data_IF_753494608855
#
_entry.id   IF_753494608855
#
_cell.length_a   1.000
_cell.length_b   1.000
_cell.length_c   1.000
_cell.angle_alpha   90.00
_cell.angle_beta   90.00
_cell.angle_gamma   90.00
#
_symmetry.space_group_name_H-M   'P 1'
#
loop_
_entity.id
_entity.type
_entity.pdbx_description
1 polymer ?
#
# COMPACT_ATOMS: atom_id res chain seq x y z
N UNK A 1 -9.30 23.72 -9.36
CA UNK A 1 -9.45 24.03 -10.23
C UNK A 1 -9.05 25.29 -10.74
N UNK A 2 -10.07 26.04 -10.40
CA UNK A 2 -9.69 27.40 -10.84
C UNK A 2 -8.10 28.35 -10.13
N UNK A 3 -8.00 27.80 -8.07
CA UNK A 3 -6.73 28.21 -7.93
C UNK A 3 -5.65 27.40 -8.34
N UNK A 4 -5.71 26.32 -8.84
CA UNK A 4 -4.28 26.21 -9.49
C UNK A 4 -4.14 26.60 -11.16
N UNK A 5 -5.43 27.31 -12.14
CA UNK A 5 -5.16 27.98 -12.86
C UNK A 5 -4.49 29.06 -12.99
N UNK A 6 -4.83 29.70 -11.72
CA UNK A 6 -4.65 31.04 -11.15
C UNK A 6 -2.96 30.99 -10.86
N UNK A 7 -2.11 30.22 -10.53
CA UNK A 7 -1.16 29.98 -10.39
C UNK A 7 -0.37 29.66 -11.31
N UNK A 8 -0.48 28.57 -12.71
CA UNK A 8 0.22 28.49 -13.34
C UNK A 8 -0.06 29.97 -14.21
N UNK A 9 -1.02 31.24 -14.34
CA UNK A 9 -1.60 31.77 -15.62
C UNK A 9 -0.82 33.21 -14.92
N UNK A 10 -0.63 33.20 -13.73
CA UNK A 10 0.11 34.52 -12.46
C UNK A 10 1.28 34.93 -13.07
N UNK A 11 2.32 34.14 -13.08
CA UNK A 11 3.63 34.70 -13.80
C UNK A 11 3.82 34.77 -15.47
N UNK A 12 4.53 35.53 -15.81
CA UNK A 12 4.95 35.64 -17.08
C UNK A 12 5.98 34.10 -16.60
N UNK A 13 6.00 33.43 -17.12
CA UNK A 13 6.80 32.08 -17.65
C UNK A 13 7.80 33.09 -19.03
N UNK A 14 8.93 33.74 -18.71
CA UNK A 14 9.59 34.01 -20.39
C UNK A 14 9.00 33.12 -21.20
N UNK A 15 8.45 33.39 -22.27
CA UNK A 15 8.56 32.44 -23.17
C UNK A 15 9.64 31.66 -23.72
N UNK A 16 9.90 30.41 -23.55
CA UNK A 16 11.15 30.06 -23.97
C UNK A 16 11.12 30.30 -25.30
N UNK A 17 12.27 31.41 -25.90
CA UNK A 17 12.20 31.58 -27.21
C UNK A 17 12.65 30.56 -27.95
N UNK A 18 11.60 30.25 -28.94
CA UNK A 18 11.47 28.14 -29.71
C UNK A 18 12.30 28.43 -30.89
N UNK A 19 13.27 29.24 -30.35
CA UNK A 19 14.36 29.12 -31.44
C UNK A 19 14.79 27.16 -31.95
N UNK A 20 15.08 27.14 -32.69
CA UNK A 20 15.28 25.71 -33.41
C UNK A 20 16.65 25.40 -32.54
N UNK A 21 16.86 24.65 -31.92
CA UNK A 21 18.07 24.18 -31.58
C UNK A 21 18.75 23.27 -32.68
N UNK A 22 20.08 23.96 -33.32
CA UNK A 22 20.69 23.07 -34.49
C UNK A 22 21.77 22.49 -32.98
N UNK A 23 21.42 21.37 -32.65
CA UNK A 23 23.14 20.64 -32.56
C UNK A 23 22.87 19.52 -31.44
N UNK A 24 23.78 19.28 -30.78
CA UNK A 24 23.45 17.75 -29.58
C UNK A 24 23.32 18.06 -27.97
N UNK A 25 22.35 17.58 -27.93
CA UNK A 25 22.38 18.12 -26.37
C UNK A 25 23.05 17.39 -25.04
N UNK A 26 24.02 18.48 -24.49
CA UNK A 26 24.62 17.65 -23.67
C UNK A 26 24.20 17.35 -22.29
N UNK A 27 24.60 16.86 -21.53
CA UNK A 27 24.27 16.24 -19.95
C UNK A 27 24.06 17.26 -19.18
N UNK A 28 24.82 18.58 -19.34
CA UNK A 28 24.85 19.44 -18.55
C UNK A 28 23.43 21.00 -19.02
N UNK A 29 22.90 20.65 -20.22
CA UNK A 29 22.10 21.22 -20.67
C UNK A 29 20.62 19.97 -19.72
N UNK A 30 20.96 18.88 -20.15
CA UNK A 30 20.00 17.85 -19.25
C UNK A 30 19.77 18.20 -17.92
N UNK A 31 20.80 18.13 -16.92
CA UNK A 31 20.82 18.72 -15.93
C UNK A 31 20.22 20.44 -15.14
N UNK A 32 20.38 21.58 -16.58
CA UNK A 32 19.56 22.19 -16.20
C UNK A 32 18.40 22.29 -16.55
N UNK A 33 17.60 21.40 -17.37
CA UNK A 33 16.22 21.27 -17.43
C UNK A 33 15.77 20.74 -16.52
N UNK A 34 16.56 19.62 -15.55
CA UNK A 34 16.04 19.21 -14.71
C UNK A 34 15.88 20.18 -13.50
N UNK A 35 16.73 20.41 -12.90
CA UNK A 35 16.94 21.26 -11.90
C UNK A 35 15.72 22.79 -11.65
N UNK A 36 15.46 22.87 -13.32
CA UNK A 36 14.58 24.19 -13.71
C UNK A 36 12.80 23.05 -13.12
N UNK A 37 12.94 22.55 -14.09
CA UNK A 37 11.27 21.02 -13.55
C UNK A 37 11.61 21.02 -12.34
N UNK A 38 12.23 20.66 -11.22
CA UNK A 38 12.58 20.82 -9.96
C UNK A 38 12.17 21.70 -9.23
N UNK A 39 12.72 23.17 -9.60
CA UNK A 39 12.64 24.49 -8.86
C UNK A 39 10.71 24.75 -8.73
N UNK A 40 10.45 24.30 -10.59
CA UNK A 40 8.89 24.91 -10.18
C UNK A 40 7.64 24.04 -9.77
N UNK A 41 8.55 22.45 -9.48
CA UNK A 41 7.97 21.66 -8.57
C UNK A 41 7.90 22.26 -7.31
N UNK A 42 8.53 22.66 -7.08
CA UNK A 42 8.79 23.33 -5.45
C UNK A 42 8.01 23.99 -5.66
N UNK A 43 7.96 25.24 -6.41
CA UNK A 43 7.37 26.68 -6.34
C UNK A 43 5.61 25.93 -6.61
N UNK A 44 4.94 25.45 -7.30
CA UNK A 44 4.03 24.66 -7.51
C UNK A 44 2.96 24.05 -6.25
N UNK A 45 4.17 23.03 -5.65
CA UNK A 45 3.80 22.43 -4.32
C UNK A 45 3.84 23.53 -3.24
N UNK A 46 4.33 24.23 -2.78
CA UNK A 46 4.78 25.83 -2.06
C UNK A 46 3.18 25.90 -2.24
N UNK A 47 2.78 26.74 -3.54
CA UNK A 47 1.37 27.24 -3.58
C UNK A 47 0.36 26.73 -3.77
N UNK A 48 0.16 25.51 -3.74
CA UNK A 48 -1.09 24.41 -3.68
C UNK A 48 -1.03 23.94 -2.25
N UNK A 49 0.24 23.02 -1.70
CA UNK A 49 0.37 23.14 -0.49
C UNK A 49 0.90 23.81 0.39
N UNK A 50 0.72 24.91 1.06
CA UNK A 50 1.39 25.80 1.55
C UNK A 50 2.53 25.03 2.66
N UNK A 51 3.18 25.46 2.67
CA UNK A 51 4.56 24.89 3.66
C UNK A 51 4.12 24.45 5.35
N UNK A 52 3.20 25.39 5.25
CA UNK A 52 2.70 25.40 6.72
C UNK A 52 1.52 24.74 7.04
N UNK A 53 0.31 24.00 5.87
CA UNK A 53 -0.40 23.61 5.91
C UNK A 53 -0.26 21.94 6.09
N UNK A 54 0.16 21.47 6.50
CA UNK A 54 0.06 19.78 6.68
C UNK A 54 -1.24 19.18 6.52
N UNK A 55 -1.53 17.92 5.73
CA UNK A 55 -2.97 17.82 4.52
C UNK A 55 -3.20 17.31 6.33
N UNK A 56 -4.62 17.63 6.18
CA UNK A 56 -5.61 17.39 7.63
C UNK A 56 -6.58 16.22 7.38
N UNK A 57 -6.75 15.22 8.42
CA UNK A 57 -7.83 14.45 8.31
C UNK A 57 -9.04 14.81 7.88
N UNK A 58 -9.74 14.29 7.38
CA UNK A 58 -11.35 14.39 7.14
C UNK A 58 -11.75 13.92 8.36
N UNK A 59 -13.65 14.62 8.27
CA UNK A 59 -14.57 14.54 8.94
C UNK A 59 -15.25 13.80 8.37
N UNK A 60 -15.87 12.73 8.56
CA UNK A 60 -17.04 11.95 8.34
C UNK A 60 -18.65 12.96 9.13
N UNK A 61 -19.86 12.03 8.05
CA UNK A 61 -21.13 12.18 8.52
C UNK A 61 -20.89 11.09 9.43
N UNK A 62 -21.79 10.71 10.59
CA UNK A 62 -22.77 9.69 11.31
C UNK A 62 -22.27 8.35 10.51
N UNK A 63 -23.51 8.29 9.46
CA UNK A 63 -23.47 7.36 8.19
C UNK A 63 -22.14 6.94 7.72
N UNK A 64 -21.31 7.92 7.39
CA UNK A 64 -20.04 7.23 6.74
C UNK A 64 -19.09 6.71 7.70
N UNK A 65 -19.74 7.58 8.94
CA UNK A 65 -18.04 6.94 10.04
C UNK A 65 -18.79 5.59 10.04
N UNK A 66 -19.96 5.03 10.40
CA UNK A 66 -20.46 3.68 10.19
C UNK A 66 -20.32 2.78 9.50
N UNK A 67 -20.36 2.95 7.99
CA UNK A 67 -20.62 2.46 7.02
C UNK A 67 -18.58 2.09 6.75
N UNK A 68 -18.01 3.27 6.64
CA UNK A 68 -16.59 2.81 6.49
C UNK A 68 -15.83 2.47 7.42
N UNK A 69 -16.54 2.39 8.89
CA UNK A 69 -15.63 1.46 10.02
C UNK A 69 -16.19 0.44 10.04
N UNK A 70 -17.17 -0.21 8.95
CA UNK A 70 -17.44 -1.53 9.39
C UNK A 70 -18.87 -1.97 10.53
N UNK A 71 -19.41 -0.48 11.26
CA UNK A 71 -19.78 -0.87 12.24
C UNK A 71 -21.53 -1.31 11.96
N UNK A 72 -22.18 -0.69 10.49
CA UNK A 72 -22.76 -1.04 10.12
C UNK A 72 -23.22 -2.90 9.79
N UNK A 73 -22.46 -3.22 9.96
CA UNK A 73 -22.51 -4.70 10.21
C UNK A 73 -22.38 -5.51 11.27
N UNK A 74 -22.53 -4.49 12.79
CA UNK A 74 -22.56 -5.31 13.84
C UNK A 74 -23.82 -4.54 15.18
N UNK A 75 -24.32 -5.23 15.51
CA UNK A 75 -25.46 -4.52 16.41
C UNK A 75 -24.85 -3.60 17.58
N UNK A 76 -23.36 -3.78 18.20
CA UNK A 76 -23.29 -2.51 18.51
C UNK A 76 -23.18 -1.11 18.04
N UNK A 77 -22.73 -1.24 16.46
CA UNK A 77 -23.13 -0.33 15.71
C UNK A 77 -24.07 0.53 15.71
N UNK A 78 -25.29 -0.04 15.53
CA UNK A 78 -26.36 0.43 14.93
C UNK A 78 -26.59 0.82 16.60
N UNK A 79 -26.17 0.89 17.73
CA UNK A 79 -26.33 1.54 19.11
C UNK A 79 -25.66 2.24 19.38
N UNK A 80 -24.06 2.00 18.39
CA UNK A 80 -23.44 3.42 18.61
C UNK A 80 -24.06 4.34 17.39
N UNK A 81 -24.46 4.43 16.14
CA UNK A 81 -25.67 5.45 15.10
C UNK A 81 -26.36 5.92 15.75
N UNK A 82 -27.02 4.85 16.57
CA UNK A 82 -28.35 5.54 17.10
C UNK A 82 -28.24 6.85 18.64
N UNK A 83 -27.01 6.30 19.00
CA UNK A 83 -26.56 7.66 19.95
C UNK A 83 -26.01 8.98 19.52
N UNK A 84 -25.41 8.70 18.16
CA UNK A 84 -24.85 9.85 17.71
C UNK A 84 -25.62 10.40 16.48
N UNK A 85 -26.49 9.81 15.67
CA UNK A 85 -27.35 9.94 14.40
C UNK A 85 -28.19 10.91 14.52
N UNK A 86 -28.49 11.87 15.61
CA UNK A 86 -29.28 12.73 16.09
C UNK A 86 -28.60 13.92 16.53
N UNK A 87 -27.16 14.09 16.29
CA UNK A 87 -26.39 15.33 16.00
C UNK A 87 -25.68 15.41 14.75
N UNK A 88 -25.82 16.69 13.86
CA UNK A 88 -25.19 17.00 12.87
C UNK A 88 -23.94 17.05 13.03
N UNK A 89 -22.87 16.21 14.15
CA UNK A 89 -21.82 16.31 14.43
C UNK A 89 -20.63 15.74 13.48
N UNK A 90 -19.77 16.07 12.75
CA UNK A 90 -18.75 15.57 12.28
C UNK A 90 -17.92 14.45 13.18
N UNK A 91 -17.42 13.36 12.43
CA UNK A 91 -17.09 12.49 13.46
C UNK A 91 -15.45 12.52 12.74
N UNK A 92 -14.98 12.71 13.41
CA UNK A 92 -12.95 12.52 13.36
C UNK A 92 -12.59 10.98 13.00
N UNK A 93 -11.55 11.10 12.44
CA UNK A 93 -11.24 9.52 11.97
C UNK A 93 -10.62 8.86 13.83
N UNK A 94 -9.86 9.68 14.55
CA UNK A 94 -10.00 8.91 15.45
C UNK A 94 -10.71 8.60 16.70
N UNK A 95 -12.44 9.30 16.37
CA UNK A 95 -13.50 9.01 16.73
C UNK A 95 -13.80 7.55 16.15
N UNK A 96 -13.65 7.56 14.57
CA UNK A 96 -14.70 6.86 14.35
C UNK A 96 -13.60 5.21 14.34
N UNK A 97 -12.84 5.33 14.04
CA UNK A 97 -11.58 4.54 14.52
C UNK A 97 -12.05 3.47 15.96
N UNK A 98 -11.66 4.48 16.84
CA UNK A 98 -11.71 4.26 18.50
C UNK A 98 -13.27 3.56 18.38
N UNK A 99 -13.95 4.06 18.20
CA UNK A 99 -15.64 3.23 18.17
C UNK A 99 -15.43 1.77 17.40
N UNK A 100 -15.04 1.40 16.46
CA UNK A 100 -14.49 0.11 15.47
C UNK A 100 -13.45 -0.63 16.67
N UNK A 101 -12.77 0.21 17.49
CA UNK A 101 -11.93 -1.16 17.88
C UNK A 101 -12.34 -1.52 18.97
N UNK A 102 -13.55 -0.91 19.48
CA UNK A 102 -14.47 -1.37 20.82
C UNK A 102 -15.83 -1.91 20.38
N UNK A 103 -16.28 -2.00 19.56
CA UNK A 103 -17.49 -2.71 19.11
C UNK A 103 -17.32 -3.88 18.04
N UNK A 104 -16.01 -4.15 17.89
CA UNK A 104 -15.71 -4.94 16.22
C UNK A 104 -14.63 -5.62 17.02
N UNK A 105 -14.35 -6.50 18.25
CA UNK A 105 -13.28 -6.91 19.05
C UNK A 105 -13.09 -8.11 17.90
N UNK A 106 -14.21 -9.20 17.52
CA UNK A 106 -14.26 -10.31 16.55
C UNK A 106 -12.76 -10.14 15.31
N UNK A 107 -13.14 -9.02 14.74
CA UNK A 107 -11.71 -7.82 14.14
C UNK A 107 -10.84 -7.90 14.56
N UNK A 108 -10.23 -7.51 15.46
CA UNK A 108 -8.93 -6.94 16.39
C UNK A 108 -7.86 -8.10 16.42
N UNK A 109 -6.35 -7.63 15.82
CA UNK A 109 -5.37 -9.17 16.32
C UNK A 109 -5.52 -9.28 17.68
N UNK A 110 -5.86 -10.34 17.41
CA UNK A 110 -5.29 -11.62 18.67
C UNK A 110 -4.21 -11.19 19.43
N UNK A 111 -3.90 -11.17 20.82
CA UNK A 111 -2.48 -10.38 21.49
C UNK A 111 -1.63 -11.18 20.93
N UNK A 112 -2.03 -13.09 21.05
CA UNK A 112 -0.48 -13.44 20.69
C UNK A 112 -0.26 -13.77 19.36
N UNK A 113 -0.84 -12.63 18.68
CA UNK A 113 -0.54 -12.89 16.85
C UNK A 113 0.26 -11.52 16.83
N UNK A 114 1.37 -12.02 15.47
CA UNK A 114 1.53 -10.32 14.76
C UNK A 114 1.21 -9.83 13.72
N UNK A 115 1.56 -9.35 13.16
CA UNK A 115 0.87 -8.10 12.50
C UNK A 115 0.68 -8.79 11.11
N UNK A 116 -0.57 -8.71 10.44
CA UNK A 116 -0.71 -9.39 8.97
C UNK A 116 -0.05 -8.28 7.83
N UNK A 117 1.08 -8.66 7.14
CA UNK A 117 2.12 -8.02 6.18
C UNK A 117 1.23 -8.03 5.07
N UNK A 118 0.80 -6.92 3.91
CA UNK A 118 0.20 -7.02 3.07
C UNK A 118 0.73 -6.62 1.81
N UNK A 119 0.92 -6.71 0.74
CA UNK A 119 1.93 -6.53 -0.22
C UNK A 119 0.94 -6.19 -1.27
N UNK A 120 0.85 -5.36 -1.99
CA UNK A 120 0.23 -4.39 -3.25
C UNK A 120 1.14 -4.17 -4.32
N UNK A 121 1.14 -5.31 -5.42
CA UNK A 121 2.04 -5.51 -6.05
C UNK A 121 1.37 -5.64 -7.20
N UNK A 122 2.13 -5.34 -8.80
CA UNK A 122 2.18 -5.55 -10.09
C UNK A 122 3.15 -4.76 -10.53
N UNK A 123 3.84 -5.64 -11.69
CA UNK A 123 5.16 -5.24 -12.52
C UNK A 123 4.62 -3.63 -13.71
N UNK A 124 3.59 -3.76 -13.65
CA UNK A 124 2.88 -2.64 -14.71
C UNK A 124 2.26 -1.04 -14.08
N UNK A 125 2.98 -0.31 -14.61
CA UNK A 125 2.44 0.87 -13.80
C UNK A 125 1.39 1.53 -13.92
N UNK A 126 0.69 2.19 -13.36
CA UNK A 126 -0.38 3.16 -13.56
C UNK A 126 -1.85 2.25 -13.65
N UNK A 127 -2.00 0.80 -13.07
CA UNK A 127 -2.79 -0.17 -12.39
C UNK A 127 -3.36 0.60 -10.96
N UNK A 128 -2.98 1.11 -10.52
CA UNK A 128 -3.70 1.61 -9.12
C UNK A 128 -2.86 0.95 -7.73
N UNK A 129 -1.73 0.74 -7.93
CA UNK A 129 -1.14 -0.02 -6.57
C UNK A 129 -0.68 0.90 -5.79
N UNK A 130 -0.80 2.02 -5.94
CA UNK A 130 -0.32 3.45 -4.64
C UNK A 130 -1.64 3.84 -4.15
N UNK A 131 -2.40 3.86 -4.80
CA UNK A 131 -3.87 4.42 -4.44
C UNK A 131 -4.78 3.32 -3.84
N UNK A 132 -4.31 1.87 -3.84
CA UNK A 132 -5.12 0.79 -3.39
C UNK A 132 -4.28 0.33 -1.80
N UNK A 133 -2.93 0.83 -2.08
CA UNK A 133 -2.10 0.94 -0.61
C UNK A 133 -2.51 1.85 0.51
N UNK A 134 -2.71 3.02 -0.28
CA UNK A 134 -3.24 3.70 0.77
C UNK A 134 -4.94 3.59 1.04
N UNK A 135 -5.33 3.49 -0.05
CA UNK A 135 -6.84 3.46 0.59
C UNK A 135 -7.33 2.15 1.49
N UNK A 136 -6.52 1.27 1.13
CA UNK A 136 -6.37 0.04 2.74
C UNK A 136 -5.59 0.61 3.59
N UNK A 137 -4.81 1.03 4.05
CA UNK A 137 -4.50 1.89 4.78
C UNK A 137 -5.57 2.40 5.84
N UNK A 138 -5.77 3.77 4.96
CA UNK A 138 -6.78 4.35 5.49
C UNK A 138 -7.72 3.58 5.97
N UNK A 139 -8.92 2.66 5.09
CA UNK A 139 -9.83 2.07 5.24
C UNK A 139 -9.84 0.80 6.71
N UNK A 140 -8.67 0.08 6.74
CA UNK A 140 -7.98 -0.66 8.17
C UNK A 140 -8.31 0.30 9.21
N UNK A 141 -7.36 1.37 8.84
CA UNK A 141 -7.30 1.94 10.24
C UNK A 141 -9.24 2.84 11.06
N UNK A 142 -9.64 3.01 10.08
CA UNK A 142 -10.99 3.05 9.95
C UNK A 142 -11.85 2.19 10.99
N UNK A 143 -11.45 1.08 10.80
CA UNK A 143 -11.90 -0.23 11.14
C UNK A 143 -11.49 -0.55 12.31
N UNK A 144 -10.42 0.01 12.99
CA UNK A 144 -9.98 -0.01 14.01
C UNK A 144 -8.39 -0.39 14.68
N UNK A 145 -7.95 -0.61 13.55
CA UNK A 145 -6.34 -1.11 13.25
C UNK A 145 -5.48 -0.10 13.45
N UNK A 146 -4.25 -0.94 14.18
CA UNK A 146 -2.98 -0.10 14.18
C UNK A 146 -2.45 -0.20 12.65
N UNK A 147 -2.06 0.33 12.05
CA UNK A 147 -1.60 0.40 10.40
C UNK A 147 -0.06 0.75 10.32
N UNK A 148 1.23 0.19 9.26
CA UNK A 148 2.18 0.90 8.82
C UNK A 148 1.96 0.94 7.48
N UNK A 149 2.07 1.71 6.72
CA UNK A 149 2.34 1.75 5.54
C UNK A 149 4.25 1.88 5.40
N UNK A 150 4.48 1.47 4.04
CA UNK A 150 5.48 1.05 3.76
C UNK A 150 5.60 1.71 2.28
N UNK A 151 6.43 2.66 1.69
CA UNK A 151 6.62 2.76 0.10
C UNK A 151 7.86 2.47 0.09
N UNK A 152 7.86 1.53 -0.69
CA UNK A 152 9.10 0.73 -1.24
C UNK A 152 9.17 1.14 -2.63
N UNK A 153 8.50 2.17 -3.31
CA UNK A 153 8.70 2.84 -5.01
C UNK A 153 9.77 4.17 -4.43
N UNK A 154 11.15 3.98 -5.27
CA UNK A 154 11.66 5.44 -5.23
C UNK A 154 10.77 6.67 -5.58
N UNK A 155 9.92 6.20 -6.70
CA UNK A 155 9.19 7.57 -6.63
C UNK A 155 8.55 8.22 -6.01
N UNK A 156 8.28 7.49 -4.78
CA UNK A 156 8.00 8.44 -3.54
C UNK A 156 6.16 8.43 -3.09
N UNK A 157 5.36 7.99 -4.50
CA UNK A 157 3.95 8.70 -4.44
C UNK A 157 3.45 8.16 -3.28
N UNK A 158 3.52 7.00 -2.93
CA UNK A 158 2.50 6.59 -1.28
C UNK A 158 3.06 7.51 -0.24
N UNK A 159 4.35 8.42 -0.14
CA UNK A 159 5.13 8.89 0.56
C UNK A 159 4.32 10.36 0.25
N UNK A 160 4.40 10.88 -0.97
CA UNK A 160 3.88 12.33 -1.47
C UNK A 160 1.79 12.39 -1.18
N UNK A 161 1.09 11.18 -1.91
CA UNK A 161 -0.07 10.75 -1.05
C UNK A 161 -0.54 10.89 0.48
N UNK A 162 0.35 10.64 1.28
CA UNK A 162 0.48 11.23 2.79
C UNK A 162 0.92 12.07 3.07
N UNK A 163 1.43 13.36 1.97
CA UNK A 163 1.41 14.72 2.51
C UNK A 163 2.86 15.55 2.31
N UNK A 164 3.58 14.19 2.24
CA UNK A 164 5.47 14.85 2.51
C UNK A 164 6.34 14.61 1.15
N UNK A 165 7.06 15.69 0.99
CA UNK A 165 7.84 15.87 -0.44
C UNK A 165 8.86 15.18 -0.16
N UNK A 166 8.72 13.92 -0.62
CA UNK A 166 9.64 12.59 -1.00
C UNK A 166 11.00 13.51 -1.57
N UNK A 167 11.35 14.48 -2.34
CA UNK A 167 12.59 15.27 -2.39
C UNK A 167 13.62 15.92 -1.39
N UNK A 168 12.67 16.52 -0.51
CA UNK A 168 13.44 17.25 0.23
C UNK A 168 13.10 16.96 1.78
N UNK A 169 11.92 16.27 2.05
CA UNK A 169 11.45 16.25 3.51
C UNK A 169 12.05 14.66 4.13
N UNK A 170 12.09 13.83 3.21
CA UNK A 170 12.29 12.60 3.58
C UNK A 170 14.23 12.12 3.66
N UNK A 171 14.28 12.24 4.53
CA UNK A 171 16.00 11.95 4.87
C UNK A 171 15.92 10.20 4.91
N UNK A 172 17.33 9.92 4.77
CA UNK A 172 17.73 8.38 4.37
C UNK A 172 16.65 7.00 5.67
N UNK A 173 17.15 7.64 7.31
CA UNK A 173 16.65 7.28 7.92
C UNK A 173 15.12 7.15 8.29
N UNK A 174 14.44 7.97 7.10
CA UNK A 174 12.89 7.35 7.46
C UNK A 174 12.50 6.64 6.47
N UNK A 175 13.31 6.33 5.52
CA UNK A 175 13.16 4.68 4.53
C UNK A 175 13.76 3.05 4.72
N UNK A 176 13.18 2.62 3.57
CA UNK A 176 13.78 1.42 3.71
C UNK A 176 15.38 1.46 3.57
N UNK A 177 15.87 2.46 3.02
CA UNK A 177 17.16 2.02 2.60
C UNK A 177 18.17 1.79 3.79
N UNK A 178 18.32 1.84 4.89
CA UNK A 178 19.72 1.41 5.63
C UNK A 178 19.14 -0.09 6.26
N UNK A 179 17.55 -0.04 6.43
CA UNK A 179 17.97 -1.63 6.53
C UNK A 179 18.27 -3.01 5.50
N UNK A 180 17.79 -2.10 4.21
CA UNK A 180 17.98 -3.24 2.65
C UNK A 180 19.83 -2.79 2.48
N UNK A 181 20.35 -1.75 3.21
CA UNK A 181 22.00 -1.97 2.98
C UNK A 181 22.82 -2.93 4.25
N UNK A 182 21.71 -3.04 5.03
CA UNK A 182 22.02 -3.89 6.57
C UNK A 182 23.01 -3.11 7.55
N UNK A 183 22.89 -1.84 7.32
CA UNK A 183 23.43 -0.70 8.62
C UNK A 183 22.09 -0.85 9.87
N UNK A 184 20.93 -1.31 9.85
CA UNK A 184 20.25 -1.93 10.56
C UNK A 184 19.78 -2.84 10.33
N UNK A 185 19.24 -3.82 11.59
CA UNK A 185 18.40 -4.82 11.72
C UNK A 185 17.30 -4.64 12.13
N UNK A 186 16.40 -3.65 12.11
CA UNK A 186 14.79 -3.85 12.38
C UNK A 186 14.28 -1.81 11.52
N UNK A 187 12.81 -1.63 10.93
CA UNK A 187 13.07 -0.98 10.07
C UNK A 187 11.76 -0.03 11.20
N UNK A 188 11.16 -0.62 12.29
CA UNK A 188 10.26 0.58 13.19
C UNK A 188 10.72 1.19 13.34
N UNK A 189 12.12 1.53 13.55
CA UNK A 189 12.42 3.29 13.86
C UNK A 189 12.43 4.39 13.06
N UNK A 190 12.28 3.88 11.68
CA UNK A 190 12.14 4.54 10.09
C UNK A 190 10.97 4.85 10.70
N UNK A 191 9.83 4.52 10.95
CA UNK A 191 8.16 4.59 10.96
C UNK A 191 7.57 5.82 11.91
N UNK A 192 7.25 6.68 11.17
CA UNK A 192 6.70 8.09 11.32
C UNK A 192 4.93 8.09 11.38
N UNK A 193 3.98 8.54 12.05
CA UNK A 193 3.28 9.45 12.51
C UNK A 193 3.26 10.00 11.03
N UNK A 194 1.78 9.78 10.97
CA UNK A 194 1.06 10.61 9.30
C UNK A 194 -0.18 11.38 9.39
N UNK A 195 -0.93 12.45 9.24
CA UNK A 195 -2.10 12.84 9.37
C UNK A 195 -3.21 12.35 9.36
N UNK A 196 -3.22 10.65 9.22
CA UNK A 196 -4.31 10.08 9.58
C UNK A 196 -3.90 9.42 10.50
N UNK A 197 -4.83 9.31 11.54
CA UNK A 197 -5.15 8.54 12.97
C UNK A 197 -4.90 7.32 12.87
N UNK A 198 -4.29 6.43 13.37
CA UNK A 198 -3.50 5.08 13.25
C UNK A 198 -3.02 4.93 12.12
N UNK A 199 -2.22 5.14 11.77
CA UNK A 199 -1.15 5.28 10.14
C UNK A 199 -0.39 5.98 10.41
N UNK A 200 1.02 5.18 10.69
CA UNK A 200 2.35 5.28 10.22
C UNK A 200 2.70 4.77 8.96
N UNK A 201 3.70 5.79 8.74
CA UNK A 201 4.28 5.60 7.21
C UNK A 201 6.09 5.03 7.27
N UNK A 202 6.62 4.34 6.97
CA UNK A 202 8.06 4.58 6.54
C UNK A 202 8.11 4.81 4.98
N UNK A 203 9.15 6.32 4.85
CA UNK A 203 8.39 7.28 2.96
C UNK A 203 9.47 6.26 2.22
N UNK A 204 9.72 6.65 1.49
CA UNK A 204 10.51 6.86 0.17
C UNK A 204 11.11 7.67 -0.54
N UNK A 205 11.67 7.83 -1.02
CA UNK A 205 12.85 8.93 -1.82
C UNK A 205 13.41 8.21 -3.25
N UNK A 206 14.14 9.18 -3.75
CA UNK A 206 14.63 8.86 -5.02
C UNK A 206 16.16 7.87 -4.68
N UNK A 207 16.59 8.15 -3.58
CA UNK A 207 17.81 7.69 -2.64
C UNK A 207 17.27 6.04 -2.62
N UNK A 208 16.20 5.82 -2.38
CA UNK A 208 16.07 4.32 -2.11
C UNK A 208 16.23 3.02 -3.46
N UNK A 209 16.46 4.19 -4.19
CA UNK A 209 16.96 3.13 -5.64
C UNK A 209 18.04 2.45 -5.15
N UNK A 210 19.14 3.43 -4.80
CA UNK A 210 20.24 2.72 -4.32
C UNK A 210 19.95 1.16 -3.71
N UNK A 211 19.32 0.56 -3.05
CA UNK A 211 18.85 -0.65 -2.72
C UNK A 211 19.05 -2.01 -3.63
N UNK A 212 18.72 -1.09 -4.85
CA UNK A 212 18.76 -2.09 -6.36
C UNK A 212 19.82 -2.18 -6.49
N UNK A 213 21.16 -1.74 -6.09
CA UNK A 213 22.31 -2.47 -5.90
C UNK A 213 23.06 -2.55 -4.75
N UNK A 214 22.47 -2.20 -3.37
CA UNK A 214 23.07 -2.99 -2.14
C UNK A 214 22.51 -4.22 -1.64
N UNK A 215 21.29 -4.64 -2.01
CA UNK A 215 20.80 -6.33 -1.95
C UNK A 215 21.69 -6.86 -2.49
N UNK A 216 21.91 -6.76 -4.21
CA UNK A 216 22.48 -7.85 -4.77
C UNK A 216 23.82 -8.12 -3.85
N UNK A 217 24.64 -7.14 -3.66
CA UNK A 217 25.90 -7.03 -3.34
C UNK A 217 26.21 -8.36 -1.78
N UNK A 218 25.06 -7.97 -1.12
CA UNK A 218 24.71 -9.33 0.16
C UNK A 218 24.77 -10.51 -0.02
N UNK A 219 24.36 -10.90 -1.74
CA UNK A 219 24.46 -12.38 -1.35
C UNK A 219 26.18 -12.91 -1.47
N UNK A 220 27.17 -12.27 -2.20
CA UNK A 220 28.44 -12.56 -1.95
C UNK A 220 29.36 -11.99 -0.49
N UNK A 221 28.69 -11.77 0.23
CA UNK A 221 28.84 -11.66 1.85
C UNK A 221 28.92 -13.19 2.08
N UNK A 222 29.72 -13.98 3.12
CA UNK A 222 29.87 -15.35 3.22
C UNK A 222 28.81 -15.54 4.91
N UNK A 223 27.74 -14.07 5.29
CA UNK A 223 27.27 -14.55 6.36
C UNK A 223 25.98 -15.15 6.19
N UNK A 224 25.61 -15.88 4.62
CA UNK A 224 24.65 -16.76 4.58
C UNK A 224 23.36 -15.85 4.88
N UNK A 225 23.30 -14.42 4.66
CA UNK A 225 21.97 -13.58 4.76
C UNK A 225 21.35 -13.80 3.65
N UNK A 226 19.69 -14.69 3.38
CA UNK A 226 18.92 -14.66 2.48
C UNK A 226 18.91 -12.75 1.95
N UNK A 227 18.86 -12.29 0.55
CA UNK A 227 19.12 -11.23 0.09
C UNK A 227 17.55 -10.65 -0.10
N UNK A 228 16.69 -11.68 -0.39
CA UNK A 228 15.56 -11.51 -0.83
C UNK A 228 14.53 -11.55 0.86
N UNK A 229 15.02 -11.48 1.80
CA UNK A 229 14.01 -11.85 3.06
C UNK A 229 14.72 -10.84 4.20
N UNK A 230 15.25 -9.87 3.43
CA UNK A 230 15.88 -8.62 4.64
C UNK A 230 14.84 -7.84 4.98
N UNK A 231 13.64 -7.50 4.50
CA UNK A 231 12.26 -6.87 4.71
C UNK A 231 12.10 -7.59 6.00
N UNK A 232 11.73 -9.04 5.48
CA UNK A 232 10.90 -10.07 6.36
C UNK A 232 11.75 -9.54 7.94
N UNK A 233 12.86 -9.78 7.84
CA UNK A 233 13.39 -10.03 9.06
C UNK A 233 13.39 -8.47 9.88
N UNK A 234 13.54 -7.87 9.25
CA UNK A 234 13.38 -6.10 9.58
C UNK A 234 12.14 -5.94 10.32
N UNK A 235 11.10 -6.48 9.73
CA UNK A 235 9.58 -6.55 10.51
C UNK A 235 9.24 -7.12 11.86
N UNK A 236 10.38 -7.44 12.28
CA UNK A 236 10.08 -8.35 13.52
C UNK A 236 9.18 -7.28 14.30
N UNK A 237 9.71 -6.68 14.65
CA UNK A 237 9.35 -5.60 15.86
C UNK A 237 7.77 -4.94 15.29
N UNK A 238 7.82 -4.70 14.15
CA UNK A 238 6.69 -3.78 13.51
C UNK A 238 5.28 -4.55 13.57
N UNK A 239 5.74 -5.84 13.26
CA UNK A 239 5.09 -6.95 13.36
C UNK A 239 4.13 -7.24 15.25
N UNK A 240 5.11 -7.08 16.07
CA UNK A 240 4.78 -6.96 17.46
C UNK A 240 3.82 -5.38 17.85
N UNK A 241 3.88 -4.14 17.08
CA UNK A 241 3.39 -2.66 17.08
C UNK A 241 2.29 -2.34 16.52
N UNK A 242 1.89 -3.19 15.37
CA UNK A 242 1.18 -3.18 14.28
C UNK A 242 -0.02 -4.06 14.58
N UNK A 243 -0.99 -3.80 13.96
CA UNK A 243 -2.07 -5.06 13.81
C UNK A 243 -1.79 -5.31 12.05
N UNK A 244 -1.62 -4.10 11.51
CA UNK A 244 -1.62 -4.60 9.94
C UNK A 244 -0.13 -3.52 8.74
N UNK A 245 0.62 -4.41 8.23
CA UNK A 245 1.07 -3.61 7.32
C UNK A 245 1.21 -3.69 5.99
N UNK A 246 1.06 -2.41 5.25
CA UNK A 246 0.49 -2.12 4.00
C UNK A 246 1.31 -1.50 3.02
N UNK A 247 2.32 -2.80 2.09
CA UNK A 247 3.57 -2.46 1.66
C UNK A 247 3.15 -1.59 0.22
N UNK A 248 3.63 -0.59 -0.06
CA UNK A 248 3.57 -0.15 -1.73
C UNK A 248 4.55 -0.56 -2.68
N UNK A 249 5.19 -1.58 -3.67
CA UNK A 249 5.84 -1.53 -4.70
C UNK A 249 5.76 -1.19 -5.96
N UNK A 250 7.40 -0.91 -6.51
CA UNK A 250 7.69 -0.14 -7.51
C UNK A 250 6.74 -0.99 -8.96
N UNK A 251 6.71 -0.35 -9.75
CA UNK A 251 6.02 -1.24 -10.62
C UNK A 251 6.93 -2.06 -11.69
N UNK A 252 7.59 -2.76 -11.08
CA UNK A 252 9.20 -3.76 -11.73
C UNK A 252 9.26 -4.75 -10.77
N UNK A 253 9.70 -5.99 -11.35
CA UNK A 253 9.86 -7.11 -10.56
C UNK A 253 11.64 -6.61 -10.14
N UNK A 254 11.90 -5.98 -9.28
CA UNK A 254 12.72 -5.52 -8.29
C UNK A 254 13.17 -6.17 -7.61
N UNK A 255 14.38 -6.07 -6.98
CA UNK A 255 14.91 -6.48 -5.63
C UNK A 255 13.98 -5.74 -4.57
N UNK A 256 13.17 -4.83 -4.52
CA UNK A 256 12.27 -4.23 -3.35
C UNK A 256 11.54 -4.58 -3.65
N UNK A 257 10.32 -5.14 -5.06
CA UNK A 257 9.36 -5.69 -5.07
C UNK A 257 9.32 -7.69 -4.34
N UNK A 258 10.79 -7.91 -4.78
CA UNK A 258 10.80 -9.32 -4.00
C UNK A 258 11.36 -8.78 -2.41
N UNK A 259 11.52 -8.24 -2.23
CA UNK A 259 11.84 -8.53 -0.17
C UNK A 259 10.48 -7.90 0.12
N UNK A 260 9.32 -7.20 -0.74
CA UNK A 260 8.21 -6.79 0.38
C UNK A 260 7.65 -8.21 -0.46
N UNK A 261 7.25 -9.03 -1.37
CA UNK A 261 6.65 -10.34 -1.59
C UNK A 261 7.37 -11.30 -0.50
N UNK A 262 8.37 -11.55 -0.38
CA UNK A 262 9.05 -12.50 0.82
C UNK A 262 8.65 -11.92 2.15
N UNK A 263 8.28 -10.65 2.61
CA UNK A 263 7.95 -10.17 3.58
C UNK A 263 6.36 -10.43 3.91
N UNK A 264 5.91 -10.16 2.62
CA UNK A 264 4.00 -10.60 2.51
C UNK A 264 3.46 -11.58 3.37
N UNK A 265 2.68 -11.45 3.84
CA UNK A 265 1.18 -12.74 4.39
C UNK A 265 0.43 -13.41 3.05
N UNK A 266 -0.05 -11.71 2.64
CA UNK A 266 -1.25 -11.45 1.62
C UNK A 266 -0.21 -10.26 0.54
N UNK A 267 -0.94 -10.92 -0.66
CA UNK A 267 -0.54 -10.11 -1.57
C UNK A 267 -2.21 -9.89 -2.41
N UNK A 268 -2.28 -8.54 -2.34
CA UNK A 268 -3.47 -7.48 -3.32
C UNK A 268 -2.62 -7.33 -5.08
N UNK A 269 -3.00 -7.37 -6.09
CA UNK A 269 -2.57 -7.33 -7.34
C UNK A 269 -3.62 -6.62 -7.89
N UNK A 270 -4.05 -5.18 -8.10
CA UNK A 270 -4.36 -4.27 -8.98
C UNK A 270 -4.41 -4.53 -10.34
N UNK A 271 -5.81 -4.89 -10.91
CA UNK A 271 -5.14 -4.83 -12.43
C UNK A 271 -6.71 -4.34 -13.14
N UNK A 272 -6.09 -3.48 -13.91
CA UNK A 272 -7.26 -3.28 -15.08
C UNK A 272 -8.13 -3.95 -15.44
N UNK A 273 -9.23 -4.31 -16.06
CA UNK A 273 -9.74 -5.74 -17.12
C UNK A 273 -9.41 -5.27 -18.61
N UNK A 274 -7.76 -5.08 -19.24
CA UNK A 274 -7.82 -4.84 -20.38
C UNK A 274 -6.38 -6.58 -20.87
N UNK A 275 -7.22 -6.21 -22.10
CA UNK A 275 -6.01 -7.59 -22.82
C UNK A 275 -4.72 -7.32 -22.77
N UNK A 276 -3.64 -5.84 -22.43
CA UNK A 276 -2.56 -5.83 -22.08
C UNK A 276 -2.60 -6.22 -20.49
N UNK A 277 -3.36 -5.89 -19.93
CA UNK A 277 -3.34 -6.41 -18.41
C UNK A 277 -3.05 -7.27 -18.16
N UNK A 278 -3.99 -8.14 -18.70
CA UNK A 278 -4.07 -9.73 -19.05
C UNK A 278 -3.06 -9.92 -18.43
N UNK A 279 -2.73 -9.84 -19.89
CA UNK A 279 -0.76 -10.64 -20.21
C UNK A 279 -0.40 -10.63 -19.27
N UNK A 280 -0.05 -8.70 -19.00
CA UNK A 280 1.16 -8.89 -18.02
C UNK A 280 0.92 -9.22 -16.46
N UNK A 281 -0.07 -9.47 -16.45
CA UNK A 281 -0.78 -10.34 -15.41
C UNK A 281 -0.41 -11.67 -15.10
N UNK A 282 0.16 -12.48 -16.29
CA UNK A 282 0.23 -13.59 -16.79
C UNK A 282 1.63 -13.57 -16.25
N UNK A 283 1.97 -12.71 -16.80
CA UNK A 283 3.53 -12.57 -16.85
C UNK A 283 4.42 -12.27 -15.43
N UNK A 284 3.39 -11.84 -14.83
CA UNK A 284 3.95 -11.28 -13.49
C UNK A 284 3.43 -12.75 -12.42
N UNK A 285 2.82 -13.87 -13.06
CA UNK A 285 2.65 -14.95 -12.19
C UNK A 285 3.55 -15.68 -12.38
N UNK A 286 4.11 -16.23 -13.94
CA UNK A 286 5.21 -16.74 -14.34
C UNK A 286 6.77 -16.34 -13.89
N UNK A 287 6.95 -15.18 -13.86
CA UNK A 287 8.25 -14.88 -13.30
C UNK A 287 8.13 -15.08 -11.61
N UNK A 288 7.43 -15.02 -10.83
CA UNK A 288 6.66 -14.74 -9.92
C UNK A 288 7.31 -16.46 -9.31
N UNK A 289 6.61 -17.40 -10.29
CA UNK A 289 6.95 -18.95 -10.22
C UNK A 289 7.99 -19.13 -10.40
N UNK A 290 9.22 -18.74 -11.09
CA UNK A 290 10.22 -19.14 -11.44
C UNK A 290 11.34 -19.02 -10.22
N UNK A 291 11.07 -18.14 -9.40
CA UNK A 291 11.40 -17.60 -7.83
C UNK A 291 11.65 -19.38 -7.16
N UNK A 292 10.25 -20.64 -7.60
CA UNK A 292 10.40 -21.52 -6.49
C UNK A 292 11.56 -22.19 -7.38
N UNK A 293 11.92 -22.38 -8.39
CA UNK A 293 12.94 -23.34 -8.97
C UNK A 293 14.64 -22.79 -8.58
N UNK A 294 14.72 -22.14 -8.00
CA UNK A 294 15.89 -21.24 -7.11
C UNK A 294 15.84 -22.17 -5.61
N UNK A 295 17.26 -22.77 -5.69
CA UNK A 295 17.43 -24.11 -4.15
C UNK A 295 17.84 -23.51 -2.97
N UNK A 296 18.45 -21.87 -3.56
CA UNK A 296 17.98 -21.17 -1.82
C UNK A 296 16.88 -20.48 -1.35
N UNK A 297 16.16 -20.49 -2.12
CA UNK A 297 14.47 -20.41 -2.29
C UNK A 297 13.89 -21.47 -1.14
N UNK A 298 14.22 -22.57 -1.35
CA UNK A 298 13.26 -23.66 -0.89
C UNK A 298 14.12 -24.08 0.25
N UNK A 299 15.46 -23.80 0.62
CA UNK A 299 16.28 -23.75 2.15
C UNK A 299 15.31 -23.49 2.92
N UNK A 300 14.70 -22.62 3.17
CA UNK A 300 13.41 -21.67 4.44
C UNK A 300 12.12 -22.39 3.87
N UNK A 301 12.25 -23.77 3.90
CA UNK A 301 10.86 -24.34 4.02
C UNK A 301 9.52 -23.91 2.69
N UNK A 302 9.73 -22.99 1.79
CA UNK A 302 9.38 -22.22 0.85
C UNK A 302 7.94 -21.07 1.42
N UNK A 303 7.70 -19.86 0.60
CA UNK A 303 6.58 -18.95 1.05
C UNK A 303 5.39 -19.61 0.73
N UNK A 304 4.49 -19.20 1.75
CA UNK A 304 3.36 -19.34 1.49
C UNK A 304 2.46 -18.20 1.93
N UNK A 305 1.57 -18.00 1.39
CA UNK A 305 1.06 -16.90 1.24
C UNK A 305 -0.48 -17.17 2.14
N UNK A 306 -1.26 -16.41 3.25
CA UNK A 306 -2.59 -16.87 3.59
C UNK A 306 -3.39 -16.60 3.20
N UNK A 307 -3.27 -15.41 1.82
CA UNK A 307 -4.33 -15.04 0.86
C UNK A 307 -3.55 -14.23 -0.53
N UNK A 308 -3.89 -14.61 -1.80
CA UNK A 308 -4.03 -13.95 -2.68
C UNK A 308 -4.92 -13.36 -3.17
N UNK A 309 -5.10 -12.03 -3.32
CA UNK A 309 -6.22 -11.55 -4.09
C UNK A 309 -5.94 -10.57 -5.40
N UNK A 310 -6.96 -10.47 -6.21
CA UNK A 310 -6.59 -9.97 -8.10
C UNK A 310 -7.89 -9.16 -7.71
N UNK A 311 -7.52 -7.48 -7.64
CA UNK A 311 -8.09 -6.87 -7.46
C UNK A 311 -8.87 -6.15 -9.33
N UNK A 312 -10.18 -5.99 -9.75
CA UNK A 312 -9.92 -5.38 -10.74
C UNK A 312 -10.25 -4.27 -10.56
N UNK A 313 -9.48 -3.05 -11.40
CA UNK A 313 -9.37 -1.76 -11.13
C UNK A 313 -9.78 -1.09 -12.36
N UNK A 314 -9.94 0.44 -12.33
CA UNK A 314 -10.58 1.15 -13.41
C UNK A 314 -11.73 0.41 -14.31
N UNK A 315 -12.57 -0.50 -13.60
CA UNK A 315 -13.45 -1.12 -14.49
C UNK A 315 -14.44 -0.16 -15.26
N UNK A 316 -14.79 -0.04 -16.48
CA UNK A 316 -15.13 0.90 -17.50
C UNK A 316 -16.35 0.09 -17.74
N UNK A 317 -17.57 0.15 -17.55
CA UNK A 317 -18.57 -0.69 -17.92
C UNK A 317 -19.24 -0.49 -19.32
N UNK A 318 -18.76 0.90 -19.92
CA UNK A 318 -18.89 0.96 -21.14
C UNK A 318 -17.84 0.33 -22.24
N UNK A 319 -16.99 -0.55 -21.80
CA UNK A 319 -15.88 -0.90 -22.67
C UNK A 319 -16.69 -2.14 -23.12
N UNK A 320 -16.52 -2.39 -24.78
CA UNK A 320 -16.78 -3.41 -24.99
C UNK A 320 -16.66 -4.76 -25.05
N UNK A 321 -15.16 -4.59 -24.70
CA UNK A 321 -14.25 -5.43 -24.43
C UNK A 321 -13.96 -6.38 -23.36
N UNK A 322 -14.20 -5.32 -22.43
CA UNK A 322 -14.13 -5.69 -20.49
C UNK A 322 -14.89 -7.11 -20.71
N UNK A 323 -16.23 -7.17 -20.99
CA UNK A 323 -16.93 -8.86 -20.16
C UNK A 323 -15.57 -9.62 -20.47
N UNK A 324 -15.31 -10.14 -22.04
CA UNK A 324 -14.32 -10.58 -22.52
C UNK A 324 -13.03 -11.00 -22.00
N UNK A 325 -12.90 -9.90 -21.39
CA UNK A 325 -11.17 -9.83 -20.30
C UNK A 325 -11.39 -10.13 -19.22
N UNK A 326 -12.54 -9.76 -18.53
CA UNK A 326 -13.03 -10.22 -17.38
C UNK A 326 -12.84 -11.64 -17.60
N UNK A 327 -14.04 -12.65 -18.36
CA UNK A 327 -13.90 -13.94 -18.73
C UNK A 327 -12.76 -14.35 -18.35
N UNK A 328 -11.86 -13.92 -19.07
CA UNK A 328 -10.05 -14.37 -19.27
C UNK A 328 -9.21 -14.51 -17.90
N UNK A 329 -9.86 -13.57 -16.97
CA UNK A 329 -9.45 -13.22 -15.57
C UNK A 329 -10.03 -14.44 -14.74
N UNK A 330 -11.19 -14.18 -14.42
CA UNK A 330 -12.27 -15.07 -13.88
C UNK A 330 -11.93 -16.81 -14.36
N UNK A 331 -11.38 -16.96 -15.72
CA UNK A 331 -11.10 -18.44 -16.24
C UNK A 331 -9.37 -18.66 -15.66
N UNK A 332 -8.38 -17.90 -15.69
CA UNK A 332 -7.59 -18.31 -14.97
C UNK A 332 -7.27 -17.48 -13.58
N UNK A 333 -8.06 -16.70 -13.14
CA UNK A 333 -7.68 -16.48 -11.52
C UNK A 333 -9.13 -16.48 -10.56
N UNK A 334 -9.90 -17.35 -11.22
CA UNK A 334 -11.52 -17.31 -10.87
C UNK A 334 -10.95 -17.42 -9.10
N UNK A 335 -10.71 -17.93 -8.00
CA UNK A 335 -10.62 -18.43 -7.10
C UNK A 335 -9.78 -16.86 -6.07
N UNK A 336 -9.28 -16.29 -6.96
CA UNK A 336 -8.45 -15.26 -6.54
C UNK A 336 -8.53 -13.61 -6.61
N UNK A 337 -9.74 -14.09 -7.42
CA UNK A 337 -10.36 -12.51 -8.00
C UNK A 337 -11.39 -12.32 -6.76
N UNK A 338 -11.03 -10.74 -6.21
CA UNK A 338 -11.91 -10.35 -5.55
C UNK A 338 -13.81 -10.07 -5.95
N UNK A 339 -14.45 -10.19 -5.90
CA UNK A 339 -15.89 -10.08 -5.66
C UNK A 339 -16.17 -8.41 -5.69
N UNK A 340 -15.36 -7.28 -4.71
CA UNK A 340 -15.48 -6.22 -5.13
C UNK A 340 -14.12 -5.46 -6.32
N UNK A 341 -14.70 -4.54 -6.74
CA UNK A 341 -13.86 -3.94 -8.58
C UNK A 341 -14.00 -1.78 -7.72
N UNK A 342 -13.04 -1.81 -8.36
CA UNK A 342 -12.73 -0.02 -8.37
C UNK A 342 -13.23 0.20 -9.45
N UNK A 343 -14.51 1.20 -9.74
CA UNK A 343 -14.70 1.50 -10.97
C UNK A 343 -13.97 2.63 -11.61
N UNK A 344 -13.84 2.70 -12.59
CA UNK A 344 -13.03 4.06 -13.65
C UNK A 344 -14.21 5.16 -13.24
N UNK A 345 -13.56 6.46 -12.79
CA UNK A 345 -14.25 7.42 -12.45
C UNK A 345 -13.59 8.48 -12.29
N UNK A 346 -14.37 9.23 -12.18
CA UNK A 346 -14.00 10.93 -13.20
C UNK A 346 -13.43 11.34 -11.59
N UNK A 347 -13.59 10.99 -10.34
CA UNK A 347 -13.17 11.65 -9.22
C UNK A 347 -11.77 11.03 -8.72
N UNK A 348 -11.04 10.03 -10.09
CA UNK A 348 -9.83 9.94 -9.92
C UNK A 348 -8.76 10.97 -10.14
N UNK A 349 -8.89 11.79 -10.97
CA UNK A 349 -8.64 13.08 -11.78
C UNK A 349 -8.08 14.20 -10.43
N UNK A 350 -9.72 14.05 -9.44
CA UNK A 350 -9.78 15.07 -8.81
C UNK A 350 -8.72 14.85 -7.22
N UNK A 351 -8.72 13.49 -7.01
CA UNK A 351 -8.00 12.77 -5.66
C UNK A 351 -6.15 13.14 -6.32
N UNK A 352 -6.12 12.90 -7.51
CA UNK A 352 -4.30 13.17 -7.96
C UNK A 352 -3.78 14.25 -7.73
N UNK A 353 -5.12 15.53 -8.37
CA UNK A 353 -5.01 16.94 -8.03
C UNK A 353 -4.72 17.55 -6.58
N UNK A 354 -5.38 16.73 -5.79
CA UNK A 354 -5.56 16.89 -4.26
C UNK A 354 -4.35 16.03 -3.06
N UNK A 355 -3.49 15.33 -4.28
CA UNK A 355 -2.45 14.38 -3.77
C UNK A 355 -3.02 13.56 -2.42
N UNK A 356 -4.38 12.94 -2.78
CA UNK A 356 -5.10 12.35 -1.91
C UNK A 356 -6.30 10.98 -2.39
N UNK A 357 -6.61 10.25 -1.92
CA UNK A 357 -7.39 9.61 -2.08
C UNK A 357 -9.49 9.94 -1.84
N UNK A 358 -9.98 9.48 -1.98
CA UNK A 358 -11.60 9.56 -2.30
C UNK A 358 -11.78 9.74 -0.53
N UNK A 359 -10.98 8.65 0.41
CA UNK A 359 -11.36 9.40 1.66
C UNK A 359 -11.22 10.19 2.15
N UNK A 360 -9.95 11.46 1.51
CA UNK A 360 -9.51 12.88 1.85
C UNK A 360 -10.25 13.75 1.11
N UNK A 361 -11.14 13.80 0.37
CA UNK A 361 -11.95 14.36 -0.05
C UNK A 361 -13.38 14.58 0.65
N UNK A 362 -13.13 15.97 1.59
CA UNK A 362 -14.27 15.94 2.88
C UNK A 362 -15.55 16.99 1.48
N UNK A 363 -15.63 17.17 1.10
CA UNK A 363 -16.52 18.15 -0.32
C UNK A 363 -15.69 17.56 -1.89
N UNK A 364 -16.60 17.12 -2.43
CA UNK A 364 -16.79 16.81 -4.06
C UNK A 364 -17.52 17.67 -4.98
N UNK A 365 -17.15 18.69 -5.46
CA UNK A 365 -17.93 19.68 -6.10
C UNK A 365 -18.34 19.01 -7.53
N UNK A 366 -18.64 17.43 -7.80
CA UNK A 366 -19.11 16.70 -8.93
C UNK A 366 -20.11 15.96 -8.78
N UNK A 367 -20.55 14.95 -9.27
CA UNK A 367 -22.14 14.17 -8.83
C UNK A 367 -21.81 13.30 -7.70
N UNK A 368 -22.37 13.79 -6.49
CA UNK A 368 -22.59 13.47 -5.30
C UNK A 368 -22.58 11.48 -5.24
N UNK A 369 -23.35 10.95 -6.38
CA UNK A 369 -23.69 9.48 -6.66
C UNK A 369 -22.35 8.65 -6.80
N UNK A 370 -21.32 9.92 -8.13
CA UNK A 370 -20.31 9.14 -8.50
C UNK A 370 -18.75 9.25 -7.46
N UNK A 371 -19.12 9.95 -6.53
CA UNK A 371 -18.38 10.12 -5.40
C UNK A 371 -18.78 8.92 -4.70
N UNK A 372 -19.74 8.61 -4.14
CA UNK A 372 -20.71 7.45 -3.17
C UNK A 372 -19.97 6.44 -4.10
N UNK A 373 -19.98 5.82 -4.99
CA UNK A 373 -19.79 4.93 -5.70
C UNK A 373 -18.34 4.73 -5.61
N UNK A 374 -17.21 5.38 -5.52
CA UNK A 374 -15.86 5.00 -5.43
C UNK A 374 -15.19 4.75 -4.10
N UNK A 375 -15.78 5.53 -2.99
CA UNK A 375 -15.67 5.39 -1.58
C UNK A 375 -16.58 3.63 -1.41
N UNK A 376 -17.58 3.29 -1.75
CA UNK A 376 -17.94 2.23 -1.49
C UNK A 376 -17.62 1.08 -1.92
N UNK A 377 -16.78 0.92 -3.18
CA UNK A 377 -16.10 0.12 -4.15
C UNK A 377 -14.50 -0.01 -2.93
N UNK A 378 -13.93 1.16 -2.40
CA UNK A 378 -13.06 0.64 -1.50
C UNK A 378 -13.51 0.37 -0.36
N UNK A 379 -14.62 0.70 0.10
CA UNK A 379 -14.86 0.06 1.38
C UNK A 379 -14.86 -1.67 1.42
N UNK A 380 -15.77 -1.36 0.02
CA UNK A 380 -16.29 -3.16 0.32
C UNK A 380 -14.78 -4.15 -0.07
N UNK A 381 -13.70 -3.70 -0.83
CA UNK A 381 -12.57 -4.14 -0.77
C UNK A 381 -11.59 -4.09 0.62
N UNK A 382 -11.79 -3.16 1.33
CA UNK A 382 -11.13 -2.80 2.67
C UNK A 382 -11.70 -4.42 3.45
N UNK A 383 -13.29 -4.08 3.31
CA UNK A 383 -14.12 -5.38 3.78
C UNK A 383 -13.48 -6.88 3.44
N UNK A 384 -12.95 -7.20 2.28
CA UNK A 384 -12.83 -8.27 1.88
C UNK A 384 -11.50 -8.89 2.23
N UNK A 385 -10.40 -7.56 2.19
CA UNK A 385 -9.27 -7.58 2.90
C UNK A 385 -9.14 -8.14 4.22
N UNK A 386 -9.72 -7.40 5.27
CA UNK A 386 -9.68 -7.71 6.48
C UNK A 386 -10.86 -9.41 7.00
N UNK A 387 -11.76 -9.26 5.95
CA UNK A 387 -11.76 -10.80 6.42
C UNK A 387 -10.64 -12.04 5.99
N UNK A 388 -10.21 -11.49 4.88
CA UNK A 388 -8.77 -12.58 4.35
C UNK A 388 -7.74 -12.75 5.71
N UNK A 389 -7.77 -11.07 6.55
CA UNK A 389 -6.74 -11.13 7.54
C UNK A 389 -7.32 -11.64 8.47
N UNK A 390 -8.80 -11.85 9.03
CA UNK A 390 -9.34 -12.35 10.27
C UNK A 390 -9.21 -13.77 10.02
N UNK A 391 -9.35 -14.50 8.71
CA UNK A 391 -8.91 -15.73 8.67
C UNK A 391 -7.85 -16.98 8.74
N UNK A 392 -6.75 -15.51 8.44
CA UNK A 392 -5.20 -16.07 8.50
C UNK A 392 -4.99 -16.00 10.32
N UNK A 393 -5.04 -14.88 10.93
CA UNK A 393 -5.14 -15.08 12.13
C UNK A 393 -5.58 -16.43 13.19
N UNK A 394 -6.95 -16.89 12.60
CA UNK A 394 -7.47 -17.87 13.10
C UNK A 394 -7.07 -18.96 12.46
N UNK A 395 -6.64 -19.26 11.16
CA UNK A 395 -5.66 -20.46 11.01
C UNK A 395 -4.51 -20.63 11.50
N UNK A 396 -3.67 -19.66 11.36
CA UNK A 396 -2.28 -19.49 12.50
C UNK A 396 -2.61 -19.87 14.20
N UNK A 397 -3.99 -19.83 14.38
CA UNK A 397 -4.33 -20.24 15.79
C UNK A 397 -4.46 -21.32 15.96
N UNK A 398 -5.37 -21.71 15.17
CA UNK A 398 -5.87 -23.67 15.42
C UNK A 398 -4.21 -24.37 14.76
N UNK A 399 -3.38 -23.69 14.08
CA UNK A 399 -1.83 -24.47 13.80
C UNK A 399 -1.52 -24.83 15.16
N UNK A 400 -0.89 -23.13 15.70
CA UNK A 400 -0.70 -23.66 17.20
C UNK A 400 -1.06 -24.41 18.11
N UNK A 401 -2.20 -24.46 18.07
CA UNK A 401 -3.02 -24.96 19.11
C UNK A 401 -3.07 -26.50 18.81
N UNK A 402 -3.01 -27.09 17.64
CA UNK A 402 -2.41 -28.04 16.84
C UNK A 402 -1.32 -28.75 17.47
N UNK A 403 -0.42 -27.71 17.18
CA UNK A 403 1.65 -28.35 17.88
C UNK A 403 1.25 -28.19 19.04
N UNK A 404 0.71 -27.63 20.30
CA UNK A 404 0.85 -27.85 21.00
C UNK A 404 0.00 -28.57 22.06
N UNK A 405 -0.75 -29.91 21.34
CA UNK A 405 -1.81 -30.65 21.47
C UNK A 405 -0.70 -31.65 21.19
N UNK A 406 -0.41 -32.32 20.16
CA UNK A 406 0.43 -32.53 19.73
C UNK A 406 1.80 -32.26 19.00
N UNK A 407 2.71 -32.29 20.55
CA UNK A 407 4.28 -31.95 20.37
C UNK A 407 5.09 -33.44 19.58
N UNK A 408 5.88 -32.97 18.21
CA UNK A 408 6.23 -33.86 17.69
C UNK A 408 7.28 -34.26 18.74
N UNK A 409 7.38 -35.08 18.38
CA UNK A 409 8.43 -36.09 19.70
C UNK A 409 10.16 -36.26 18.56
N UNK A 410 10.91 -34.73 19.82
CA UNK A 410 11.88 -34.98 19.18
C UNK A 410 12.42 -36.18 19.54
N UNK A 411 12.83 -36.78 18.43
CA UNK A 411 13.54 -38.00 18.30
C UNK A 411 14.94 -38.04 18.82
N UNK A 412 15.32 -37.83 20.13
CA UNK A 412 16.77 -38.41 20.58
C UNK A 412 17.45 -39.70 19.25
N UNK A 413 18.73 -39.20 18.77
CA UNK A 413 19.23 -39.81 18.43
C UNK A 413 20.25 -39.81 19.09
N UNK A 414 19.96 -41.02 20.21
CA UNK A 414 21.07 -41.03 21.13
C UNK A 414 22.38 -42.32 20.32
N UNK A 415 23.05 -41.84 20.24
CA UNK A 415 24.36 -42.01 20.11
C UNK A 415 24.72 -43.10 20.35
N UNK A 416 25.01 -44.16 19.67
CA UNK A 416 24.83 -45.61 19.92
C UNK A 416 26.82 -45.81 19.57
N UNK A 417 27.49 -45.13 20.93
CA UNK A 417 28.55 -45.67 21.55
C UNK A 417 28.87 -46.90 21.54
N UNK A 418 29.62 -48.21 20.82
CA UNK A 418 30.06 -48.61 21.26
C UNK A 418 30.92 -49.70 20.35
N UNK A 419 32.26 -49.97 20.30
CA UNK A 419 33.48 -50.76 19.21
C UNK A 419 33.68 -50.73 18.29
#
# INVERSE_FOLDING_TARGET
MRSIEKAVTGNKVSAIDGGERRGPISMDHIASVADRADALAHEIRARVMAPDVRKLAPNFTVAQAVRLSGLGDEPAGASWAAAHGHQRRAISVAEARSAASRNRPAYQRPSSRGAITIAVANFKGGVGKTTTAMTLAQGLSLRGHKVLAIDLDPQGSLTTLFGIVAQTEVTEGMTALPLLRGECDDLLPAARPTYWDGVDLVTAAPMLFAAEFAIPSRQTQADGTNFWRLLDYGLASARDTYDVIVIDTPPALSYLTINALMAANGIVVPTPPTALDFASLAHFWQLFADFRGNAEFLRGGGKQYAFIHVLLTRVDQSDVAMPAVRGWINAAYGEFVLPAEIPKSTVAPAMAAAFGTAYDIGAYDGARATYRRIIDAYAEVTTCVEHSMVAAWKALQQKRDAETKFPLASGHADACTAR
#
